data_IF_027287123971
#
_entry.id   IF_027287123971
#
_cell.length_a   1.000
_cell.length_b   1.000
_cell.length_c   1.000
_cell.angle_alpha   90.00
_cell.angle_beta   90.00
_cell.angle_gamma   90.00
#
_symmetry.space_group_name_H-M   'P 1'
#
loop_
_entity.id
_entity.type
_entity.pdbx_description
1 polymer ?
#
# COMPACT_ATOMS: atom_id res chain seq x y z
N UNK A 1 30.59 -31.74 -10.92
CA UNK A 1 28.93 -31.49 -11.33
C UNK A 1 28.19 -29.99 -11.34
N UNK A 2 28.76 -28.94 -11.55
CA UNK A 2 28.21 -27.72 -11.34
C UNK A 2 26.51 -27.92 -11.35
N UNK A 3 25.65 -27.88 -10.75
CA UNK A 3 24.47 -27.91 -10.76
C UNK A 3 23.61 -26.61 -11.51
N UNK A 4 23.24 -26.27 -12.53
CA UNK A 4 22.48 -25.47 -13.33
C UNK A 4 21.60 -24.91 -11.77
N UNK A 5 21.38 -23.58 -11.07
CA UNK A 5 20.68 -23.08 -10.65
C UNK A 5 19.74 -22.47 -11.50
N UNK A 6 18.81 -23.46 -12.73
CA UNK A 6 17.75 -22.77 -12.93
C UNK A 6 16.64 -21.63 -12.02
N UNK A 7 17.60 -20.53 -11.47
CA UNK A 7 16.69 -19.90 -10.91
C UNK A 7 15.94 -18.62 -11.60
N UNK A 8 14.94 -19.12 -12.39
CA UNK A 8 13.89 -18.01 -12.97
C UNK A 8 12.69 -18.35 -11.95
N UNK A 9 12.49 -17.73 -10.82
CA UNK A 9 11.14 -17.02 -9.96
C UNK A 9 10.75 -16.25 -11.26
N UNK A 10 9.75 -16.85 -11.93
CA UNK A 10 9.23 -15.61 -13.14
C UNK A 10 7.51 -15.90 -13.24
N UNK A 11 7.72 -15.02 -11.57
CA UNK A 11 6.46 -14.35 -10.68
C UNK A 11 6.59 -12.61 -10.22
N UNK A 12 5.61 -12.00 -10.77
CA UNK A 12 5.79 -10.46 -10.63
C UNK A 12 5.39 -10.31 -8.84
N UNK A 13 6.33 -10.73 -8.71
CA UNK A 13 6.51 -10.52 -6.98
C UNK A 13 5.73 -8.68 -6.84
N UNK A 14 4.58 -8.80 -6.48
CA UNK A 14 3.89 -7.09 -6.49
C UNK A 14 5.05 -6.12 -6.95
N UNK A 15 5.14 -5.10 -7.21
CA UNK A 15 6.24 -4.85 -8.06
C UNK A 15 6.53 -3.21 -6.58
N UNK A 16 6.85 -3.87 -5.45
CA UNK A 16 7.54 -3.10 -4.61
C UNK A 16 8.82 -1.97 -5.07
N UNK A 17 9.17 -2.62 -5.89
CA UNK A 17 10.18 -1.42 -6.40
C UNK A 17 9.37 0.06 -6.95
N UNK A 18 8.06 -0.08 -7.13
CA UNK A 18 7.03 1.41 -7.12
C UNK A 18 6.90 2.04 -6.15
N UNK A 19 8.05 2.22 -5.12
CA UNK A 19 8.38 3.52 -4.29
C UNK A 19 9.33 4.52 -5.12
N UNK A 20 8.54 5.42 -5.61
CA UNK A 20 9.55 5.99 -6.59
C UNK A 20 10.57 6.94 -5.91
N UNK A 21 11.62 6.97 -6.77
CA UNK A 21 12.82 7.61 -5.91
C UNK A 21 12.48 9.05 -6.04
N UNK A 22 11.03 9.51 -5.70
CA UNK A 22 10.72 10.99 -5.10
C UNK A 22 9.76 11.30 -4.51
N UNK A 23 9.87 11.68 -3.20
CA UNK A 23 9.24 11.42 -2.22
C UNK A 23 7.89 12.23 -2.59
N UNK A 24 7.80 13.95 -3.25
CA UNK A 24 6.57 13.82 -3.55
C UNK A 24 5.90 13.05 -4.06
N UNK A 25 6.13 12.55 -4.95
CA UNK A 25 5.19 11.36 -5.45
C UNK A 25 4.55 10.36 -4.68
N UNK A 26 5.23 9.93 -3.75
CA UNK A 26 4.41 8.65 -2.74
C UNK A 26 3.76 9.68 -1.64
N UNK A 27 4.78 10.73 -1.30
CA UNK A 27 3.28 11.43 -0.46
C UNK A 27 1.78 11.71 -1.18
N UNK A 28 2.13 12.24 -1.98
CA UNK A 28 0.73 12.57 -2.49
C UNK A 28 -0.53 11.35 -2.95
N UNK A 29 0.72 10.03 -3.44
CA UNK A 29 -0.33 9.07 -3.98
C UNK A 29 -0.32 8.66 -2.62
N UNK A 30 -0.06 8.44 -1.46
CA UNK A 30 -0.35 7.95 -0.25
C UNK A 30 -1.25 8.72 0.19
N UNK A 31 -1.73 10.15 -0.21
CA UNK A 31 -2.90 10.94 0.64
C UNK A 31 -4.00 10.79 -0.25
N UNK A 32 -3.67 10.53 -1.48
CA UNK A 32 -5.05 10.14 -2.61
C UNK A 32 -5.74 8.69 -2.01
N UNK A 33 -4.71 7.97 -1.82
CA UNK A 33 -5.04 6.37 -0.69
C UNK A 33 -6.23 6.80 0.42
N UNK A 34 -5.98 7.27 1.13
CA UNK A 34 -6.36 7.73 2.58
C UNK A 34 -7.42 8.83 1.45
N UNK A 35 -7.58 9.57 0.85
CA UNK A 35 -9.00 10.11 0.35
C UNK A 35 -9.72 8.83 -0.25
N UNK A 36 -10.08 8.04 -0.99
CA UNK A 36 -10.75 7.20 -0.89
C UNK A 36 -11.57 6.66 0.01
N UNK A 37 -10.53 6.36 1.05
CA UNK A 37 -10.95 5.63 2.39
C UNK A 37 -11.35 6.53 3.27
N UNK A 38 -12.13 8.16 2.88
CA UNK A 38 -12.18 9.34 3.72
C UNK A 38 -13.39 8.96 5.12
N UNK A 39 -14.51 8.39 4.26
CA UNK A 39 -15.33 7.69 4.54
C UNK A 39 -15.72 6.58 5.76
N UNK A 40 -14.14 6.42 5.75
CA UNK A 40 -14.45 5.38 6.91
C UNK A 40 -14.58 5.48 8.65
N UNK A 41 -15.37 5.36 9.20
CA UNK A 41 -15.79 6.09 9.89
C UNK A 41 -14.75 5.33 11.59
N UNK A 42 -13.93 4.32 11.70
CA UNK A 42 -13.44 4.02 12.45
C UNK A 42 -11.58 4.28 11.98
N UNK A 43 -11.59 5.28 11.36
CA UNK A 43 -10.12 5.73 10.70
C UNK A 43 -9.41 4.81 9.96
N UNK A 44 -8.02 4.81 10.17
CA UNK A 44 -7.26 3.81 9.10
C UNK A 44 -6.22 3.90 10.08
N UNK A 45 -5.72 2.21 10.11
CA UNK A 45 -4.52 1.74 10.60
C UNK A 45 -3.04 1.73 9.33
N UNK A 46 -2.27 1.53 10.13
CA UNK A 46 -1.44 1.81 9.16
C UNK A 46 -0.94 0.35 8.19
N UNK A 47 -1.60 -0.97 8.78
CA UNK A 47 -1.80 -2.17 8.16
C UNK A 47 -2.75 -1.96 6.85
N UNK A 48 -3.88 -0.95 7.29
CA UNK A 48 -4.89 -1.01 6.70
C UNK A 48 -3.96 0.04 5.44
N UNK A 49 -3.70 1.41 5.65
CA UNK A 49 -2.54 2.17 4.78
C UNK A 49 -1.84 1.49 3.69
N UNK A 50 -1.11 0.84 3.96
CA UNK A 50 -0.20 0.21 3.65
C UNK A 50 -0.45 -0.90 2.63
N UNK A 51 -1.45 -2.08 3.09
CA UNK A 51 -2.21 -2.59 2.03
C UNK A 51 -2.66 -1.86 1.12
N UNK A 52 -3.64 -0.66 0.98
CA UNK A 52 -3.82 0.13 -0.17
C UNK A 52 -3.21 0.40 -1.09
N UNK A 53 -2.01 1.37 -0.73
CA UNK A 53 -1.49 1.48 -0.86
C UNK A 53 -0.53 0.53 -1.85
N UNK A 54 -0.33 -0.26 -1.21
CA UNK A 54 0.94 -1.32 -2.18
C UNK A 54 0.22 -1.77 -3.79
N UNK A 55 -1.15 -1.96 -3.30
CA UNK A 55 -2.17 -2.49 -4.40
C UNK A 55 -2.49 -1.31 -5.60
N UNK A 56 -2.45 -0.21 -5.05
CA UNK A 56 -3.03 1.10 -5.85
C UNK A 56 -1.83 1.49 -6.36
N UNK A 57 -0.62 1.18 -6.06
CA UNK A 57 0.59 2.01 -6.36
C UNK A 57 1.17 1.13 -7.27
N UNK A 58 1.23 -0.03 -6.85
CA UNK A 58 1.47 -1.13 -8.17
C UNK A 58 0.77 -1.58 -9.16
N UNK A 59 -0.41 -0.83 -9.26
CA UNK A 59 -0.74 -1.09 -10.35
C UNK A 59 -1.76 -2.79 -10.68
N UNK A 60 -1.25 -3.67 -9.96
CA UNK A 60 -1.71 -4.69 -9.86
C UNK A 60 -3.07 -5.29 -10.23
N UNK A 61 -3.07 -5.71 -11.39
CA UNK A 61 -4.11 -6.93 -11.42
C UNK A 61 -5.20 -7.49 -10.52
N UNK A 62 -6.13 -7.30 -9.99
CA UNK A 62 -6.94 -8.12 -8.75
C UNK A 62 -6.44 -9.38 -9.12
N UNK A 63 -6.91 -9.63 -10.32
CA UNK A 63 -6.97 -10.76 -10.84
C UNK A 63 -6.14 -11.55 -11.07
N UNK A 64 -4.74 -11.24 -10.85
CA UNK A 64 -3.15 -11.74 -10.49
C UNK A 64 -3.13 -12.35 -9.58
N UNK A 65 -3.55 -11.10 -8.19
CA UNK A 65 -3.72 -11.79 -6.83
C UNK A 65 -4.19 -12.76 -7.02
N UNK A 66 -5.13 -13.20 -7.26
CA UNK A 66 -6.11 -14.57 -7.10
C UNK A 66 -5.32 -16.23 -7.89
N UNK A 67 -4.46 -15.79 -9.26
CA UNK A 67 -4.61 -17.13 -9.39
C UNK A 67 -2.76 -17.11 -9.51
N UNK A 68 -1.87 -16.43 -9.14
CA UNK A 68 -0.96 -16.43 -9.35
C UNK A 68 0.28 -16.59 -7.89
N UNK A 69 -0.07 -15.94 -6.94
CA UNK A 69 0.57 -16.28 -5.61
C UNK A 69 1.04 -17.65 -5.20
N UNK A 70 1.81 -18.54 -5.82
CA UNK A 70 2.49 -19.61 -5.63
C UNK A 70 4.32 -19.05 -4.12
N UNK A 71 3.60 -18.93 -3.44
CA UNK A 71 5.06 -18.77 -2.52
C UNK A 71 5.57 -19.86 -1.46
N UNK A 72 5.90 -20.81 -2.61
CA UNK A 72 6.42 -22.41 -1.92
C UNK A 72 7.81 -22.37 -1.73
N UNK A 73 9.00 -21.39 -1.93
CA UNK A 73 10.58 -21.04 -2.48
C UNK A 73 10.56 -20.01 -0.96
N UNK A 74 11.47 -20.92 -0.71
CA UNK A 74 11.76 -19.81 1.16
C UNK A 74 12.98 -18.78 0.67
N UNK A 75 13.19 -18.93 -0.43
CA UNK A 75 14.34 -17.89 -0.73
C UNK A 75 13.56 -16.82 -1.32
N UNK A 76 12.19 -16.99 -1.43
CA UNK A 76 11.22 -15.80 -2.46
C UNK A 76 10.24 -15.04 -1.23
N UNK A 77 10.60 -16.42 -0.49
CA UNK A 77 9.52 -15.85 0.94
C UNK A 77 10.13 -14.88 1.80
N UNK A 78 11.82 -14.85 2.02
CA UNK A 78 12.58 -13.76 2.49
C UNK A 78 12.86 -12.18 2.06
N UNK A 79 12.79 -12.62 0.31
CA UNK A 79 12.85 -11.05 -0.24
C UNK A 79 11.53 -10.70 -0.12
N UNK A 80 10.79 -11.19 -0.22
CA UNK A 80 8.97 -10.60 -0.15
C UNK A 80 8.65 -9.80 1.60
N UNK A 81 10.04 -10.44 2.43
CA UNK A 81 9.58 -9.98 3.78
C UNK A 81 10.06 -8.63 3.69
N UNK A 82 11.50 -8.87 3.31
CA UNK A 82 12.69 -7.62 3.41
C UNK A 82 11.79 -6.67 2.29
N UNK A 83 11.13 -6.71 1.52
CA UNK A 83 10.55 -5.40 0.82
C UNK A 83 9.40 -5.09 1.23
N UNK A 84 8.42 -6.10 2.08
CA UNK A 84 7.27 -5.80 3.03
C UNK A 84 8.30 -4.65 4.09
N UNK A 85 9.26 -5.15 5.00
CA UNK A 85 9.36 -4.53 5.99
C UNK A 85 10.17 -3.04 5.73
N UNK A 86 10.86 -2.90 4.46
CA UNK A 86 10.92 -1.34 3.21
C UNK A 86 10.10 -1.16 3.47
N UNK A 87 8.67 -1.09 3.30
CA UNK A 87 8.06 -0.47 2.48
C UNK A 87 7.31 0.24 3.82
N UNK A 88 6.73 -0.95 5.00
CA UNK A 88 6.28 -0.13 6.11
C UNK A 88 7.24 1.20 6.90
N UNK A 89 8.74 1.18 6.58
CA UNK A 89 8.82 1.70 7.18
C UNK A 89 9.21 3.05 5.93
N UNK A 90 9.34 3.06 5.01
CA UNK A 90 8.84 4.51 4.13
C UNK A 90 7.72 5.27 4.02
N UNK A 91 6.35 4.10 4.52
CA UNK A 91 5.03 4.45 4.49
C UNK A 91 5.05 5.45 6.06
N UNK A 92 6.00 4.82 6.90
CA UNK A 92 5.74 5.17 8.04
C UNK A 92 6.42 6.47 8.29
N UNK A 93 7.41 6.51 7.67
CA UNK A 93 8.20 8.28 7.18
C UNK A 93 7.44 9.27 6.66
N UNK A 94 6.39 8.92 5.04
CA UNK A 94 5.73 9.30 4.43
C UNK A 94 4.47 10.04 5.67
N UNK A 95 3.49 9.06 6.41
CA UNK A 95 2.36 9.62 6.93
C UNK A 95 3.28 10.53 7.99
N UNK A 96 4.42 10.62 9.02
CA UNK A 96 5.15 11.59 9.71
C UNK A 96 5.19 12.85 8.79
N UNK A 97 5.22 12.67 7.79
CA UNK A 97 5.20 13.87 7.22
C UNK A 97 4.02 14.53 6.61
N UNK A 98 3.24 13.78 6.38
CA UNK A 98 1.58 14.12 6.12
C UNK A 98 1.42 14.75 7.62
N UNK A 99 1.42 13.99 8.40
CA UNK A 99 0.98 14.72 9.69
C UNK A 99 1.27 16.14 10.04
N UNK A 100 2.94 16.10 10.13
CA UNK A 100 3.77 17.58 10.38
C UNK A 100 3.28 18.75 9.07
N UNK A 101 2.81 18.06 8.00
CA UNK A 101 2.28 18.93 6.78
C UNK A 101 0.80 19.48 7.34
N UNK A 102 0.01 18.78 8.16
CA UNK A 102 -1.74 19.09 8.78
C UNK A 102 -2.26 18.59 7.94
N UNK A 103 -2.22 17.68 6.94
CA UNK A 103 -3.11 16.76 5.45
C UNK A 103 -4.11 15.96 6.27
N UNK A 104 -2.91 15.06 7.26
CA UNK A 104 -3.86 14.15 8.28
C UNK A 104 -3.98 14.11 9.90
N UNK A 105 -4.76 13.84 10.65
CA UNK A 105 -4.97 13.72 12.10
C UNK A 105 -4.77 12.28 12.88
N UNK A 106 -4.32 12.33 13.96
CA UNK A 106 -4.56 11.52 14.91
C UNK A 106 -6.42 11.15 15.14
N UNK A 107 -6.68 9.99 14.81
CA UNK A 107 -8.23 10.13 14.72
C UNK A 107 -8.40 9.23 16.22
N UNK A 108 -7.55 8.51 16.51
CA UNK A 108 -7.80 7.40 17.89
C UNK A 108 -6.54 6.80 17.83
N UNK A 109 -6.17 6.31 19.67
CA UNK A 109 -5.41 4.87 19.92
C UNK A 109 -6.62 4.31 20.56
N UNK A 110 -6.40 3.12 20.42
CA UNK A 110 -7.43 2.06 21.07
C UNK A 110 -6.63 1.11 21.18
N UNK A 111 -5.95 0.49 22.30
CA UNK A 111 -5.46 -1.21 22.02
C UNK A 111 -4.22 -1.46 21.89
N UNK A 112 -3.46 -0.22 22.08
CA UNK A 112 -2.40 0.52 21.56
C UNK A 112 -1.95 0.75 19.61
N UNK A 113 -3.25 0.51 18.86
CA UNK A 113 -3.72 0.52 17.85
C UNK A 113 -3.66 2.10 17.26
N UNK A 114 -2.82 3.06 16.36
CA UNK A 114 -2.88 4.40 16.07
C UNK A 114 -3.84 4.07 14.78
N UNK A 115 -4.94 4.84 14.77
CA UNK A 115 -5.59 5.61 13.42
C UNK A 115 -5.11 6.71 12.95
N UNK A 116 -5.33 7.02 11.99
CA UNK A 116 -5.34 8.08 11.09
C UNK A 116 -6.24 8.32 10.23
N UNK A 117 -7.06 9.40 10.11
CA UNK A 117 -7.87 9.99 9.50
C UNK A 117 -7.01 11.36 8.19
N UNK A 118 -7.38 11.68 7.30
CA UNK A 118 -7.30 12.53 6.14
C UNK A 118 -8.10 13.59 6.47
N UNK A 119 -7.59 14.83 6.51
CA UNK A 119 -8.54 16.16 7.31
C UNK A 119 -9.05 16.60 6.45
N UNK A 120 -9.75 17.99 6.56
CA UNK A 120 -10.20 18.68 5.08
C UNK A 120 -8.98 19.45 4.46
N UNK A 121 -8.60 19.84 4.50
CA UNK A 121 -6.91 20.37 4.39
C UNK A 121 -6.49 19.41 3.26
N UNK A 122 -5.74 18.39 3.60
CA UNK A 122 -5.72 16.97 2.97
C UNK A 122 -6.60 16.52 1.94
N UNK A 123 -8.09 16.61 2.11
CA UNK A 123 -9.07 16.70 0.85
C UNK A 123 -9.20 17.26 0.42
N UNK A 124 -8.58 18.97 0.24
CA UNK A 124 -8.60 19.47 -0.37
C UNK A 124 -7.48 19.88 -1.35
N UNK A 125 -6.24 19.26 -1.04
CA UNK A 125 -4.80 19.24 -1.73
C UNK A 125 -5.10 18.06 -2.32
N UNK A 126 -5.77 17.08 -2.43
CA UNK A 126 -5.87 16.36 -3.20
C UNK A 126 -6.77 16.39 -4.31
N UNK A 127 -8.09 17.60 -4.14
CA UNK A 127 -9.11 17.78 -5.04
C UNK A 127 -8.20 18.84 -6.10
N UNK A 128 -7.30 19.30 -5.61
CA UNK A 128 -6.45 19.94 -6.42
C UNK A 128 -5.30 20.09 -7.15
N UNK A 129 -5.46 18.72 -7.36
CA UNK A 129 -4.34 17.43 -7.88
C UNK A 129 -4.93 17.21 -9.36
N UNK A 130 -4.60 18.08 -10.70
CA UNK A 130 -4.56 18.10 -11.91
C UNK A 130 -4.34 17.40 -12.63
N UNK A 131 -3.14 16.40 -12.35
CA UNK A 131 -2.38 15.33 -12.65
C UNK A 131 -3.27 14.46 -13.58
N UNK A 132 -3.11 13.77 -14.46
CA UNK A 132 -3.64 12.79 -14.99
C UNK A 132 -3.59 11.17 -14.11
N UNK A 133 -2.29 11.17 -13.67
CA UNK A 133 -1.52 10.45 -12.77
C UNK A 133 -2.44 10.32 -11.27
N UNK A 134 -2.68 11.34 -10.88
CA UNK A 134 -3.51 11.09 -9.76
C UNK A 134 -5.16 10.71 -10.04
N UNK A 135 -5.45 11.56 -10.99
CA UNK A 135 -6.77 11.01 -11.08
C UNK A 135 -7.34 9.54 -11.64
N UNK A 136 -6.24 8.70 -11.95
CA UNK A 136 -6.41 7.39 -12.06
C UNK A 136 -5.81 6.86 -10.80
N UNK A 137 -5.33 7.11 -10.11
CA UNK A 137 -4.78 6.37 -8.76
C UNK A 137 -6.46 6.62 -8.11
N UNK A 138 -7.19 7.72 -7.99
CA UNK A 138 -8.41 8.01 -7.54
C UNK A 138 -9.42 7.39 -7.87
N UNK A 139 -9.43 7.04 -8.92
CA UNK A 139 -10.58 6.25 -9.51
C UNK A 139 -10.27 4.42 -9.41
N UNK A 140 -9.17 4.25 -9.99
CA UNK A 140 -9.24 2.46 -9.87
C UNK A 140 -8.87 2.76 -8.01
N UNK A 141 -8.28 3.20 -7.34
CA UNK A 141 -8.26 3.33 -5.62
C UNK A 141 -10.00 3.01 -5.28
N UNK A 142 -10.60 3.80 -5.96
CA UNK A 142 -12.17 3.66 -5.07
C UNK A 142 -12.72 2.42 -5.83
N UNK A 143 -12.37 1.66 -7.18
CA UNK A 143 -12.95 0.62 -6.98
C UNK A 143 -12.28 -0.65 -6.48
N UNK A 144 -10.94 -0.41 -6.45
CA UNK A 144 -10.18 -1.50 -5.80
C UNK A 144 -10.64 -1.70 -4.10
N UNK A 145 -11.00 -0.62 -3.57
CA UNK A 145 -11.48 -0.52 -2.70
C UNK A 145 -12.71 -1.35 -1.93
N UNK A 146 -13.58 -1.41 -3.00
CA UNK A 146 -15.01 -2.09 -3.30
C UNK A 146 -14.60 -3.52 -3.05
N UNK A 147 -13.79 -3.59 -4.25
CA UNK A 147 -13.35 -5.58 -4.12
C UNK A 147 -12.62 -6.03 -3.09
N UNK A 148 -11.88 -5.42 -2.44
CA UNK A 148 -10.70 -5.69 -2.06
C UNK A 148 -10.89 -5.44 -0.04
N UNK A 149 -11.99 -6.04 0.43
CA UNK A 149 -11.89 -6.07 2.16
C UNK A 149 -10.67 -6.27 2.66
N UNK A 150 -10.52 -5.12 3.98
CA UNK A 150 -9.35 -5.31 5.04
C UNK A 150 -9.57 -6.49 5.46
N UNK A 151 -8.99 -7.66 5.21
CA UNK A 151 -8.51 -8.83 6.22
C UNK A 151 -7.56 -9.48 6.44
N UNK A 152 -6.99 -10.02 7.47
CA UNK A 152 -5.70 -10.42 8.40
C UNK A 152 -5.25 -11.40 7.00
N UNK A 153 -5.95 -12.61 6.15
CA UNK A 153 -6.06 -13.45 5.18
C UNK A 153 -5.67 -12.59 3.82
N UNK A 154 -6.48 -11.32 3.63
CA UNK A 154 -5.92 -10.38 2.10
C UNK A 154 -4.49 -9.93 2.40
N UNK A 155 -3.96 -9.49 3.76
CA UNK A 155 -3.06 -8.83 3.57
C UNK A 155 -2.19 -10.48 3.83
N UNK A 156 -2.19 -11.42 3.94
CA UNK A 156 -0.87 -12.60 3.96
C UNK A 156 -1.09 -12.65 2.30
N UNK A 157 -2.41 -13.03 2.10
CA UNK A 157 -2.63 -13.37 0.22
C UNK A 157 -1.71 -12.26 -0.39
N UNK A 158 -1.92 -11.06 -0.25
CA UNK A 158 -0.85 -10.20 -1.02
C UNK A 158 0.19 -10.04 -1.19
N UNK A 159 0.66 -9.95 0.15
CA UNK A 159 1.73 -9.77 0.44
C UNK A 159 3.07 -10.82 0.68
N UNK A 160 2.05 -12.48 -0.03
CA UNK A 160 2.96 -13.47 0.17
C UNK A 160 3.63 -13.98 1.33
N UNK A 161 3.41 -13.43 2.55
CA UNK A 161 3.99 -13.54 4.05
C UNK A 161 2.69 -14.44 4.81
N UNK A 162 3.67 -15.84 5.27
CA UNK A 162 2.51 -15.93 6.75
C UNK A 162 3.34 -15.41 7.90
N UNK A 163 2.88 -14.55 8.80
CA UNK A 163 3.38 -14.99 9.85
C UNK A 163 3.12 -16.05 11.10
#
# INVERSE_FOLDING_TARGET
>A
MRGKLNNSCNYLTLNMYLLFNNEYLDLMTLLCVMYNLKNKRKGLTLDEILLYYLIIASEVDINILENKINVNSTICKYDTDIKYIQSINKIKKSLNILLAKGYIDFFSCKNEVIRLKINAEGINTVKSLKSSYYKRILTSGSDLIKQISYTKNNVFKILGVRL
#
